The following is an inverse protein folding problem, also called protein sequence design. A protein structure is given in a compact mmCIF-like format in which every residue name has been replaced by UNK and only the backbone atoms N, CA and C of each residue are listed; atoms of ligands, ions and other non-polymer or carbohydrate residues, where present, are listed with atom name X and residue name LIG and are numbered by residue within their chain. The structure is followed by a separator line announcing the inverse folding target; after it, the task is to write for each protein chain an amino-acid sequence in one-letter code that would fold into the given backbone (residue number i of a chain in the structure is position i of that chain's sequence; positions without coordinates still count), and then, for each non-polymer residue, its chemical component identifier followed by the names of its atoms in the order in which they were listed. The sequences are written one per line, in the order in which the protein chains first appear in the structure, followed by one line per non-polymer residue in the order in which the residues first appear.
data_IF_853389139494
#
_entry.id   IF_853389139494
#
_cell.length_a   1.000
_cell.length_b   1.000
_cell.length_c   1.000
_cell.angle_alpha   90.00
_cell.angle_beta   90.00
_cell.angle_gamma   90.00
#
_symmetry.space_group_name_H-M   'P 1'
#
loop_
_entity.id
_entity.type
_entity.pdbx_description
1 polymer ?
#
# COMPACT_ATOMS: atom_id res chain seq x y z
N UNK A 1 -14.14 -37.89 26.36
CA UNK A 1 -13.51 -36.79 26.73
C UNK A 1 -12.78 -36.05 25.25
N UNK A 2 -12.00 -37.11 24.57
CA UNK A 2 -11.29 -36.69 23.47
C UNK A 2 -11.94 -35.92 22.68
N UNK A 3 -13.02 -35.83 22.22
CA UNK A 3 -14.18 -35.32 21.21
C UNK A 3 -14.36 -33.81 21.38
N UNK A 4 -14.01 -33.46 22.87
CA UNK A 4 -14.87 -32.01 23.25
C UNK A 4 -13.37 -31.58 23.00
N UNK A 5 -11.86 -31.99 23.58
CA UNK A 5 -10.85 -31.35 23.03
C UNK A 5 -10.34 -31.10 21.55
N UNK A 6 -10.96 -32.14 20.92
CA UNK A 6 -10.55 -32.01 19.29
C UNK A 6 -11.13 -30.36 19.05
N UNK A 7 -12.51 -30.48 19.06
CA UNK A 7 -13.33 -29.48 18.73
C UNK A 7 -13.18 -27.77 19.50
N UNK A 8 -12.77 -27.94 21.05
CA UNK A 8 -11.75 -26.51 20.86
C UNK A 8 -10.94 -26.10 20.26
N UNK A 9 -9.62 -27.15 19.90
CA UNK A 9 -8.65 -27.14 19.56
C UNK A 9 -9.00 -26.62 18.31
N UNK A 10 -9.95 -27.11 17.31
CA UNK A 10 -10.36 -26.41 16.26
C UNK A 10 -11.24 -25.24 16.12
N UNK A 11 -11.74 -24.70 16.74
CA UNK A 11 -12.01 -23.43 17.58
C UNK A 11 -11.27 -22.32 17.51
N UNK A 12 -10.26 -22.79 17.99
CA UNK A 12 -9.24 -21.60 18.35
C UNK A 12 -8.04 -21.54 17.37
N UNK A 13 -7.92 -22.25 16.78
CA UNK A 13 -7.29 -22.41 15.52
C UNK A 13 -8.16 -21.40 14.44
N UNK A 14 -9.35 -21.46 14.09
CA UNK A 14 -10.09 -20.52 13.51
C UNK A 14 -10.02 -19.44 13.74
N UNK A 15 -10.27 -19.22 14.98
CA UNK A 15 -10.14 -18.11 15.58
C UNK A 15 -9.06 -16.73 15.91
N UNK A 16 -8.02 -17.19 15.79
CA UNK A 16 -6.69 -17.36 15.56
C UNK A 16 -6.37 -16.88 14.39
N UNK A 17 -5.98 -17.96 13.41
CA UNK A 17 -6.36 -17.82 11.77
C UNK A 17 -6.79 -16.50 11.06
N UNK A 18 -7.74 -16.36 11.47
CA UNK A 18 -8.86 -15.34 11.44
C UNK A 18 -7.88 -13.42 11.89
N UNK A 19 -7.39 -13.97 12.62
CA UNK A 19 -6.97 -11.92 13.27
C UNK A 19 -5.06 -12.28 12.81
N UNK A 20 -4.65 -12.79 11.55
CA UNK A 20 -3.75 -12.50 10.88
C UNK A 20 -3.50 -11.65 9.96
N UNK A 21 -3.82 -10.95 8.94
CA UNK A 21 -3.62 -9.84 7.91
C UNK A 21 -4.43 -8.96 8.31
N UNK A 22 -3.51 -7.97 9.34
CA UNK A 22 -3.58 -7.01 9.26
C UNK A 22 -2.39 -6.02 9.46
N UNK A 23 -1.12 -6.72 9.12
CA UNK A 23 -0.15 -5.73 8.88
C UNK A 23 -0.90 -4.03 8.17
N UNK A 24 -0.47 -3.56 9.43
CA UNK A 24 -0.80 -1.86 9.30
C UNK A 24 -0.37 -1.55 7.88
N UNK A 25 -1.19 -1.19 6.69
CA UNK A 25 -0.60 -0.49 5.33
C UNK A 25 0.95 0.51 5.71
N UNK A 26 1.44 0.14 6.40
CA UNK A 26 2.98 0.78 7.34
C UNK A 26 4.05 0.10 7.05
N UNK A 27 4.50 0.08 5.63
CA UNK A 27 5.64 0.32 4.99
C UNK A 27 5.94 0.74 3.82
N UNK A 28 4.56 1.67 3.34
CA UNK A 28 4.87 2.02 1.82
C UNK A 28 5.94 3.52 2.44
N UNK A 29 7.13 3.38 1.68
CA UNK A 29 7.96 4.76 2.21
C UNK A 29 6.58 5.93 1.74
N UNK A 30 7.12 7.28 2.23
CA UNK A 30 6.06 7.96 1.95
C UNK A 30 6.19 8.53 0.74
N UNK A 31 5.13 8.07 -0.37
CA UNK A 31 4.57 8.19 -2.14
C UNK A 31 4.82 9.34 -1.98
N UNK A 32 5.64 9.78 -2.94
CA UNK A 32 5.93 11.08 -3.97
C UNK A 32 4.40 11.72 -4.66
N UNK A 33 3.58 12.33 -3.96
CA UNK A 33 2.38 12.11 -5.08
C UNK A 33 2.37 14.13 -5.45
N UNK A 34 1.82 14.43 -6.72
CA UNK A 34 1.48 15.76 -7.06
C UNK A 34 0.16 15.85 -7.08
N UNK A 35 -0.09 16.91 -6.38
CA UNK A 35 -1.46 17.85 -5.64
C UNK A 35 -1.72 19.30 -6.66
N UNK A 36 -0.86 19.69 -7.68
CA UNK A 36 -0.60 20.48 -8.33
C UNK A 36 0.24 20.43 -9.55
N UNK A 37 0.00 20.96 -10.73
CA UNK A 37 0.92 20.96 -12.19
C UNK A 37 1.47 22.08 -12.56
N UNK A 38 2.58 22.11 -12.76
CA UNK A 38 3.33 23.56 -13.74
C UNK A 38 2.08 24.09 -14.88
N UNK A 39 2.06 24.96 -14.62
CA UNK A 39 1.31 25.42 -16.11
C UNK A 39 2.08 25.77 -17.41
N UNK A 40 2.61 25.84 -17.19
CA UNK A 40 4.06 26.82 -18.17
C UNK A 40 4.77 25.50 -18.85
N UNK A 41 5.15 25.60 -19.98
CA UNK A 41 6.20 24.02 -20.76
C UNK A 41 7.32 24.67 -20.13
N UNK A 42 7.88 23.47 -19.56
CA UNK A 42 9.37 23.22 -19.68
C UNK A 42 10.59 23.27 -20.53
N UNK A 43 11.70 24.23 -20.98
CA UNK A 43 12.46 23.97 -21.99
C UNK A 43 13.66 22.42 -21.43
N UNK A 44 12.72 21.69 -22.75
CA UNK A 44 13.33 20.27 -22.94
C UNK A 44 14.86 20.45 -22.65
N UNK A 45 15.77 21.48 -23.08
CA UNK A 45 17.11 21.73 -22.32
C UNK A 45 17.70 21.68 -21.17
N UNK A 46 16.55 21.71 -20.22
CA UNK A 46 16.84 21.77 -18.70
C UNK A 46 16.57 20.54 -18.36
N UNK A 47 15.79 19.87 -18.66
CA UNK A 47 15.23 18.21 -18.19
C UNK A 47 16.27 17.63 -18.10
N UNK A 48 16.93 16.61 -16.74
CA UNK A 48 17.80 16.01 -16.68
C UNK A 48 17.27 14.83 -16.49
N UNK A 49 16.45 14.58 -16.08
CA UNK A 49 15.26 13.30 -15.75
C UNK A 49 14.23 13.45 -16.13
N UNK A 50 13.24 12.27 -15.65
CA UNK A 50 11.89 12.08 -15.20
C UNK A 50 11.02 11.07 -15.07
N UNK A 51 10.01 10.60 -13.78
CA UNK A 51 9.57 9.74 -13.65
C UNK A 51 8.14 9.78 -12.95
N UNK A 52 6.89 8.80 -13.47
CA UNK A 52 5.78 8.75 -13.13
C UNK A 52 5.66 8.51 -11.52
N UNK A 53 4.87 9.36 -10.91
CA UNK A 53 4.23 9.26 -9.64
C UNK A 53 3.69 7.73 -9.37
N UNK A 54 3.62 7.20 -8.36
CA UNK A 54 3.30 5.91 -7.82
C UNK A 54 1.79 6.32 -8.18
N UNK A 55 0.92 4.48 -9.15
CA UNK A 55 -0.33 4.59 -8.96
C UNK A 55 -0.97 4.46 -7.90
N UNK A 56 -1.04 4.38 -6.59
CA UNK A 56 -1.28 4.59 -5.32
C UNK A 56 -1.76 6.85 -5.22
N UNK A 57 -1.32 7.07 -6.17
CA UNK A 57 -1.41 8.66 -5.89
C UNK A 57 -3.18 8.82 -6.59
N UNK A 58 -4.06 10.08 -6.20
CA UNK A 58 -5.75 10.04 -6.42
C UNK A 58 -5.56 10.53 -8.24
N UNK A 59 -4.46 10.85 -8.64
CA UNK A 59 -4.21 11.80 -9.94
C UNK A 59 -2.67 11.27 -10.33
N UNK A 60 -2.78 10.80 -11.51
CA UNK A 60 -1.37 10.65 -12.32
C UNK A 60 -0.60 11.93 -12.40
N UNK A 61 1.03 11.62 -12.64
CA UNK A 61 1.72 12.99 -12.87
C UNK A 61 2.77 12.43 -12.93
N UNK A 62 3.79 13.24 -13.66
CA UNK A 62 5.18 13.18 -13.68
C UNK A 62 6.45 14.38 -13.27
N UNK A 63 7.23 13.95 -12.41
CA UNK A 63 8.24 14.98 -11.80
C UNK A 63 9.38 14.34 -12.58
#
# INVERSE_FOLDING_TARGET
DMKVSVVAVAILIAAFCYQTSAAPFGSDPPTSCCFSYVSRQLPRSFVKDYYDTNSQCSQPAVV
#
